data_IF_940136951372
#
_entry.id   IF_940136951372
#
_cell.length_a   1.000
_cell.length_b   1.000
_cell.length_c   1.000
_cell.angle_alpha   90.00
_cell.angle_beta   90.00
_cell.angle_gamma   90.00
#
_symmetry.space_group_name_H-M   'P 1'
#
loop_
_entity.id
_entity.type
_entity.pdbx_description
1 polymer ?
#
# COMPACT_ATOMS: atom_id res chain seq x y z
N UNK A 1 0.80 -15.04 -14.65
CA UNK A 1 1.77 -14.12 -14.16
C UNK A 1 1.14 -13.18 -12.56
N UNK A 2 1.92 -13.18 -11.69
CA UNK A 2 1.40 -13.26 -10.36
C UNK A 2 0.87 -11.31 -10.43
N UNK A 3 -0.23 -11.31 -9.69
CA UNK A 3 -0.69 -10.43 -9.42
C UNK A 3 -0.20 -9.08 -8.99
N UNK A 4 0.99 -9.55 -7.33
CA UNK A 4 1.96 -8.82 -7.21
C UNK A 4 2.95 -8.34 -8.37
N UNK A 5 2.99 -8.86 -9.38
CA UNK A 5 4.22 -8.42 -10.16
C UNK A 5 3.51 -7.33 -11.42
N UNK A 6 2.11 -7.14 -11.76
CA UNK A 6 0.75 -6.19 -12.15
C UNK A 6 1.40 -5.03 -11.68
N UNK A 7 1.12 -5.26 -10.82
CA UNK A 7 0.65 -3.84 -9.56
C UNK A 7 2.38 -3.13 -9.32
N UNK A 8 2.81 -3.96 -9.52
CA UNK A 8 4.07 -3.24 -9.33
C UNK A 8 5.14 -2.58 -9.92
N UNK A 9 4.87 -3.43 -11.89
CA UNK A 9 4.86 -2.70 -13.02
C UNK A 9 4.10 -1.97 -13.43
N UNK A 10 2.73 -1.58 -12.71
CA UNK A 10 1.82 -0.24 -13.43
C UNK A 10 2.67 1.25 -12.34
N UNK A 11 3.00 0.91 -11.20
CA UNK A 11 3.57 1.91 -10.37
C UNK A 11 5.34 2.56 -11.19
N UNK A 12 6.11 1.19 -11.29
CA UNK A 12 6.87 1.62 -12.53
C UNK A 12 6.84 2.46 -13.86
N UNK A 13 5.93 1.78 -14.12
CA UNK A 13 5.42 2.40 -15.43
C UNK A 13 4.73 4.11 -15.36
N UNK A 14 4.24 4.23 -14.34
CA UNK A 14 3.56 6.14 -13.92
C UNK A 14 5.26 6.42 -13.65
N UNK A 15 5.98 5.89 -12.95
CA UNK A 15 7.17 6.72 -12.42
C UNK A 15 8.09 6.66 -13.41
N UNK A 16 8.25 5.89 -14.71
CA UNK A 16 8.82 6.46 -16.18
C UNK A 16 8.36 7.37 -16.92
N UNK A 17 6.73 6.90 -16.62
CA UNK A 17 6.17 8.34 -17.15
C UNK A 17 6.31 9.50 -17.00
N UNK A 18 6.59 10.05 -15.71
CA UNK A 18 6.82 10.80 -15.12
C UNK A 18 8.32 11.46 -15.02
N UNK A 19 9.41 10.99 -15.81
CA UNK A 19 9.91 10.68 -15.84
C UNK A 19 9.95 11.16 -17.71
N UNK A 20 9.39 10.55 -18.81
CA UNK A 20 9.41 11.29 -20.07
C UNK A 20 9.95 9.42 -20.86
N UNK A 21 10.02 8.96 -19.93
CA UNK A 21 10.70 7.64 -19.72
C UNK A 21 10.23 6.07 -20.40
N UNK A 22 8.38 6.84 -20.56
CA UNK A 22 7.56 5.41 -20.61
C UNK A 22 7.64 4.48 -21.78
N UNK A 23 8.32 4.68 -22.62
CA UNK A 23 8.76 3.70 -23.85
C UNK A 23 9.79 2.94 -23.91
N UNK A 24 10.66 3.26 -22.46
CA UNK A 24 11.59 2.51 -22.28
C UNK A 24 11.30 1.05 -21.54
N UNK A 25 9.72 1.09 -21.08
CA UNK A 25 9.18 -0.18 -20.72
C UNK A 25 8.72 -1.01 -22.33
N UNK A 26 8.70 -0.24 -22.95
CA UNK A 26 8.00 -1.30 -24.59
C UNK A 26 9.75 -2.02 -25.00
N UNK A 27 10.87 -2.09 -24.91
CA UNK A 27 11.86 -2.53 -25.20
C UNK A 27 12.03 -3.71 -24.51
N UNK A 28 12.15 -4.26 -25.40
CA UNK A 28 12.62 -6.32 -24.86
C UNK A 28 13.25 -6.24 -24.01
N UNK A 29 14.57 -5.47 -24.20
CA UNK A 29 15.91 -5.25 -23.54
C UNK A 29 15.70 -4.21 -22.49
N UNK A 30 14.46 -4.23 -21.92
CA UNK A 30 14.52 -3.25 -20.86
C UNK A 30 15.26 -4.05 -19.86
N UNK A 31 16.40 -3.76 -19.18
CA UNK A 31 17.22 -4.25 -17.84
C UNK A 31 17.16 -3.63 -16.66
N UNK A 32 17.80 -4.07 -15.63
CA UNK A 32 17.83 -3.06 -14.39
C UNK A 32 18.98 -2.07 -14.90
N UNK A 33 20.10 -2.10 -15.17
CA UNK A 33 21.02 -1.33 -15.53
C UNK A 33 20.21 -0.18 -16.36
N UNK A 34 18.89 0.33 -16.76
CA UNK A 34 18.51 1.28 -16.71
C UNK A 34 18.11 2.59 -16.43
N UNK A 35 17.95 1.39 -15.05
CA UNK A 35 17.16 2.26 -13.44
C UNK A 35 18.66 2.80 -13.18
N UNK A 36 20.00 2.56 -13.40
CA UNK A 36 21.10 3.33 -12.66
C UNK A 36 21.31 4.62 -12.46
N UNK A 37 20.70 5.46 -13.39
CA UNK A 37 20.23 6.50 -13.55
C UNK A 37 19.64 7.14 -12.85
N UNK A 38 18.59 6.68 -12.60
CA UNK A 38 17.71 7.50 -11.72
C UNK A 38 18.03 7.83 -10.44
N UNK A 39 17.76 8.64 -9.48
CA UNK A 39 18.62 9.82 -9.09
C UNK A 39 17.33 9.62 -7.58
N UNK A 40 17.48 9.73 -6.63
CA UNK A 40 16.74 10.14 -5.07
C UNK A 40 15.96 11.51 -5.55
N UNK A 41 16.37 12.50 -6.03
CA UNK A 41 15.62 13.64 -6.37
C UNK A 41 14.60 13.80 -7.61
N UNK A 42 14.54 12.60 -8.35
CA UNK A 42 13.34 12.37 -9.34
C UNK A 42 11.99 11.54 -8.45
N UNK A 43 12.76 10.68 -7.47
CA UNK A 43 11.50 10.36 -6.73
C UNK A 43 11.19 11.43 -5.77
N UNK A 44 12.02 11.57 -5.12
CA UNK A 44 11.49 13.31 -4.46
C UNK A 44 10.21 14.04 -4.89
N UNK A 45 10.79 14.82 -6.43
CA UNK A 45 9.66 15.12 -7.22
C UNK A 45 8.28 14.15 -7.62
N UNK A 46 8.57 12.83 -7.96
CA UNK A 46 7.51 12.05 -7.92
C UNK A 46 6.44 11.92 -6.80
N UNK A 47 7.18 11.92 -5.90
CA UNK A 47 6.36 11.98 -4.24
C UNK A 47 5.82 13.39 -3.40
N UNK A 48 6.69 14.36 -4.39
CA UNK A 48 5.89 15.45 -3.74
C UNK A 48 4.52 15.80 -4.78
N UNK A 49 4.72 15.32 -6.14
CA UNK A 49 3.63 15.58 -7.13
C UNK A 49 2.37 14.72 -6.53
N UNK A 50 2.31 13.43 -6.22
CA UNK A 50 1.60 12.64 -5.15
C UNK A 50 1.04 12.90 -4.15
N UNK A 51 2.24 13.56 -3.29
CA UNK A 51 1.44 14.43 -2.14
C UNK A 51 0.83 15.79 -1.97
N UNK A 52 1.64 16.44 -2.62
CA UNK A 52 1.39 17.79 -2.68
C UNK A 52 0.40 18.19 -4.47
N UNK A 53 0.29 17.53 -4.90
CA UNK A 53 -0.57 18.11 -6.56
C UNK A 53 0.93 18.84 -7.21
N UNK A 54 2.22 18.95 -6.58
CA UNK A 54 3.11 19.64 -7.04
C UNK A 54 4.84 18.82 -6.77
N UNK A 55 5.46 19.21 -8.03
CA UNK A 55 6.87 18.79 -8.01
C UNK A 55 7.77 19.65 -7.13
N UNK A 56 7.60 20.53 -6.92
CA UNK A 56 8.05 21.49 -5.85
C UNK A 56 7.19 22.37 -5.00
N UNK A 57 6.87 21.65 -3.63
CA UNK A 57 6.05 22.10 -2.50
C UNK A 57 6.92 23.16 -2.03
N UNK A 58 5.93 23.91 -1.68
CA UNK A 58 6.87 25.39 -0.88
C UNK A 58 6.37 24.78 0.36
N UNK A 59 7.26 25.99 1.48
CA UNK A 59 6.31 25.64 3.13
C UNK A 59 5.56 25.91 3.65
N UNK A 60 4.50 26.42 2.64
CA UNK A 60 3.03 26.27 3.32
C UNK A 60 2.19 25.17 2.91
N UNK A 61 2.62 24.88 1.89
CA UNK A 61 2.07 23.66 0.47
C UNK A 61 1.50 22.55 2.13
N UNK A 62 -0.04 21.58 1.35
CA UNK A 62 0.00 20.92 2.52
C UNK A 62 -0.47 19.66 1.79
N UNK A 63 -0.07 18.25 2.35
CA UNK A 63 0.09 17.17 1.42
C UNK A 63 -1.47 16.60 1.42
N UNK A 64 -2.31 17.41 0.72
CA UNK A 64 -3.42 16.94 0.47
C UNK A 64 -4.24 15.74 -0.54
N UNK A 65 -3.29 15.56 -1.08
CA UNK A 65 -3.91 14.06 -2.22
C UNK A 65 -2.80 12.85 -1.76
N UNK A 66 -2.49 12.24 -1.34
CA UNK A 66 -2.23 10.82 -0.75
C UNK A 66 -1.52 11.29 0.87
N UNK A 67 -1.89 9.91 1.27
CA UNK A 67 -1.40 9.51 2.83
C UNK A 67 0.02 8.97 2.50
N UNK A 68 0.90 9.14 3.77
CA UNK A 68 2.04 8.73 3.84
C UNK A 68 2.12 6.47 3.57
N UNK A 69 1.34 6.41 4.09
CA UNK A 69 0.95 4.79 4.00
C UNK A 69 1.16 5.09 2.16
N UNK A 70 0.47 5.52 1.49
CA UNK A 70 0.14 5.36 -0.14
C UNK A 70 2.15 5.40 -0.66
N UNK A 71 2.82 6.83 -0.12
CA UNK A 71 3.97 6.88 -0.66
C UNK A 71 4.63 5.60 0.22
N UNK A 72 4.41 5.40 1.19
CA UNK A 72 5.26 3.92 1.57
C UNK A 72 5.06 2.73 0.29
N UNK A 73 4.07 2.53 0.19
CA UNK A 73 3.68 1.35 -0.52
C UNK A 73 4.35 1.66 -2.06
N UNK A 74 4.07 3.12 -2.57
CA UNK A 74 4.80 3.21 -4.04
C UNK A 74 5.97 3.08 -3.95
N UNK A 75 6.83 3.80 -3.32
CA UNK A 75 8.30 3.08 -2.75
C UNK A 75 8.76 2.31 -2.52
N UNK A 76 7.94 0.70 -1.58
CA UNK A 76 7.89 -0.73 -2.12
C UNK A 76 8.05 -1.12 -2.96
N UNK A 77 6.99 -0.49 -3.73
CA UNK A 77 6.96 -0.85 -5.39
C UNK A 77 8.43 -0.11 -6.14
N UNK A 78 8.36 0.21 -6.19
CA UNK A 78 9.42 1.28 -7.28
C UNK A 78 10.85 0.44 -6.25
N UNK A 79 11.11 0.17 -5.19
CA UNK A 79 12.24 -0.15 -4.28
C UNK A 79 12.49 -1.39 -5.31
N UNK A 80 11.71 -2.60 -5.64
CA UNK A 80 11.64 -3.41 -6.05
C UNK A 80 12.46 -3.63 -7.50
N UNK A 81 11.90 -3.04 -8.08
CA UNK A 81 12.99 -2.61 -9.83
C UNK A 81 14.58 -2.06 -9.64
N UNK A 82 14.68 -1.34 -8.43
CA UNK A 82 15.72 -0.91 -8.08
C UNK A 82 17.28 -2.45 -8.44
N UNK A 83 18.07 -1.89 -9.14
CA UNK A 83 19.06 -2.77 -9.46
C UNK A 83 20.17 -3.25 -8.45
N UNK A 84 20.48 -1.84 -7.27
CA UNK A 84 21.31 -2.08 -5.71
C UNK A 84 20.24 -2.07 -4.72
N UNK A 85 19.39 -2.54 -4.71
CA UNK A 85 18.16 -3.05 -3.97
C UNK A 85 18.64 -3.27 -2.57
N UNK A 86 19.54 -3.99 -1.97
CA UNK A 86 19.97 -4.15 -0.82
C UNK A 86 21.15 -3.00 -0.30
N UNK A 87 21.73 -2.33 -1.37
CA UNK A 87 22.68 -1.49 -1.02
C UNK A 87 21.94 -0.01 -0.59
N UNK A 88 22.29 0.30 0.65
CA UNK A 88 21.37 2.31 0.95
C UNK A 88 22.11 3.39 -0.42
N UNK A 89 21.79 4.32 -0.37
CA UNK A 89 22.46 5.01 -1.16
C UNK A 89 23.00 5.90 -0.53
N UNK A 90 24.41 6.21 -1.16
CA UNK A 90 25.16 6.51 -0.86
C UNK A 90 25.86 7.57 -1.53
N UNK A 91 25.58 9.16 -0.90
CA UNK A 91 25.33 10.35 -1.64
C UNK A 91 26.78 11.07 -2.21
N UNK A 92 27.63 10.48 -1.39
CA UNK A 92 29.11 11.00 -2.30
C UNK A 92 29.36 10.25 -3.18
N UNK A 93 29.15 9.29 -3.73
CA UNK A 93 29.18 7.70 -4.63
C UNK A 93 28.01 8.56 -5.69
N UNK A 94 27.21 8.67 -5.06
CA UNK A 94 25.56 8.84 -6.15
C UNK A 94 25.16 7.13 -6.30
N UNK A 95 25.38 6.23 -5.50
CA UNK A 95 25.35 4.89 -5.60
C UNK A 95 24.12 4.25 -4.66
N UNK A 96 23.76 3.38 -5.52
CA UNK A 96 22.78 2.13 -4.19
C UNK A 96 21.17 2.19 -4.64
N UNK A 97 20.45 2.18 -3.94
CA UNK A 97 18.75 1.93 -4.03
C UNK A 97 18.55 3.77 -3.85
N UNK A 98 18.18 4.25 -4.68
CA UNK A 98 18.03 5.54 -4.90
C UNK A 98 16.51 6.11 -3.73
N UNK A 99 15.56 4.87 -3.74
CA UNK A 99 14.17 4.68 -2.79
C UNK A 99 15.21 4.58 -1.26
N UNK A 100 16.31 4.26 -0.90
CA UNK A 100 16.47 4.41 0.63
C UNK A 100 17.16 5.23 1.08
N UNK A 101 17.33 6.81 0.42
CA UNK A 101 17.93 7.65 0.35
C UNK A 101 17.30 8.83 1.58
N UNK A 102 17.84 9.62 2.37
CA UNK A 102 17.17 10.33 3.50
C UNK A 102 16.13 11.51 2.59
N UNK A 103 16.52 11.87 1.47
CA UNK A 103 15.57 12.58 1.00
C UNK A 103 14.73 12.37 0.73
N UNK A 104 14.15 10.95 0.19
CA UNK A 104 12.97 10.33 -0.08
C UNK A 104 12.63 10.10 1.27
N UNK A 105 13.36 9.85 2.32
CA UNK A 105 12.19 9.31 3.60
C UNK A 105 11.61 10.30 4.51
N UNK A 106 12.44 11.42 3.83
CA UNK A 106 12.20 13.01 4.53
C UNK A 106 11.00 13.44 4.14
N UNK A 107 10.11 13.21 2.65
CA UNK A 107 8.74 13.47 2.31
C UNK A 107 8.30 12.78 2.86
N UNK A 108 8.65 11.37 3.05
CA UNK A 108 6.97 10.87 4.07
C UNK A 108 7.27 11.11 5.26
N UNK A 109 7.92 11.51 6.16
CA UNK A 109 8.60 11.95 7.50
C UNK A 109 7.68 12.98 7.38
N UNK A 110 7.71 13.88 6.35
CA UNK A 110 6.93 15.24 6.16
C UNK A 110 5.42 15.14 6.24
N UNK A 111 4.84 14.42 5.04
CA UNK A 111 3.58 13.96 4.88
C UNK A 111 2.91 13.05 6.49
N UNK A 112 3.23 12.17 6.77
CA UNK A 112 3.33 12.25 7.82
C UNK A 112 3.42 13.15 9.53
N UNK A 113 3.92 13.81 9.45
CA UNK A 113 4.04 15.14 10.03
C UNK A 113 2.69 15.81 10.15
N UNK A 114 2.45 16.43 8.83
CA UNK A 114 0.94 16.81 8.39
C UNK A 114 -0.23 16.24 9.03
N UNK A 115 0.02 14.74 8.87
CA UNK A 115 -0.97 14.04 9.00
C UNK A 115 -1.61 13.65 10.12
N UNK A 116 -0.91 13.67 11.18
CA UNK A 116 -1.05 13.53 12.72
C UNK A 116 -1.43 14.86 13.35
N UNK A 117 -1.40 16.46 12.32
CA UNK A 117 -1.41 17.14 12.65
C UNK A 117 -3.03 17.82 12.12
N UNK A 118 -3.42 16.60 11.35
CA UNK A 118 -4.78 16.71 10.68
C UNK A 118 -4.88 18.08 9.71
N UNK A 119 -3.80 18.15 8.80
CA UNK A 119 -3.12 19.11 7.91
C UNK A 119 -3.01 18.34 6.31
N UNK A 120 -2.70 16.73 6.50
CA UNK A 120 -2.70 16.16 5.21
C UNK A 120 -4.14 15.44 4.93
N UNK A 121 -4.77 14.39 4.09
CA UNK A 121 -5.65 13.98 3.62
C UNK A 121 -6.63 12.99 4.80
N UNK A 122 -7.67 13.21 4.81
CA UNK A 122 -8.51 12.21 6.24
C UNK A 122 -7.84 10.93 5.96
N UNK A 123 -8.20 10.41 7.37
CA UNK A 123 -7.74 8.76 7.69
C UNK A 123 -9.21 8.07 6.91
N UNK A 124 -9.17 7.39 5.91
CA UNK A 124 -10.36 6.51 5.80
C UNK A 124 -10.41 5.19 5.93
N UNK A 125 -9.33 5.11 7.56
CA UNK A 125 -9.46 3.20 8.47
C UNK A 125 -10.39 3.53 8.39
N UNK A 126 -11.27 2.20 7.89
CA UNK A 126 -12.40 1.47 8.48
C UNK A 126 -12.36 1.43 9.85
N UNK A 127 -13.29 2.26 11.06
CA UNK A 127 -13.02 2.19 12.76
C UNK A 127 -13.57 0.22 12.91
N UNK A 128 -12.93 -0.29 13.93
CA UNK A 128 -13.41 -1.54 14.64
C UNK A 128 -15.02 -1.77 14.66
N UNK A 129 -15.72 -3.13 14.17
CA UNK A 129 -16.87 -2.94 14.19
C UNK A 129 -17.15 -3.52 16.15
N UNK A 130 -17.99 -2.94 17.07
CA UNK A 130 -18.48 -2.87 18.18
C UNK A 130 -19.12 -4.00 18.19
N UNK A 131 -19.21 -4.56 19.14
CA UNK A 131 -20.06 -5.53 20.04
C UNK A 131 -21.62 -5.74 19.59
N UNK A 132 -22.16 -4.35 20.08
CA UNK A 132 -23.63 -4.07 18.93
C UNK A 132 -23.78 -4.47 17.74
N UNK A 133 -23.01 -4.02 16.86
CA UNK A 133 -23.14 -3.92 15.59
C UNK A 133 -22.77 -5.63 15.29
N UNK A 134 -22.04 -6.04 15.81
CA UNK A 134 -21.54 -7.44 15.51
C UNK A 134 -22.57 -8.53 15.78
N UNK A 135 -22.94 -8.16 16.88
CA UNK A 135 -24.48 -9.21 17.22
C UNK A 135 -25.71 -8.53 16.09
N UNK A 136 -25.95 -7.33 16.05
CA UNK A 136 -26.78 -7.19 15.04
C UNK A 136 -26.62 -8.02 13.79
N UNK A 137 -25.41 -7.87 12.81
CA UNK A 137 -24.91 -8.63 12.05
C UNK A 137 -25.17 -10.08 11.36
N UNK A 138 -24.80 -10.32 12.83
CA UNK A 138 -25.49 -11.83 13.40
C UNK A 138 -26.77 -12.38 13.34
N UNK A 139 -27.62 -11.78 13.86
CA UNK A 139 -28.88 -11.68 13.87
C UNK A 139 -29.77 -11.40 12.48
N UNK A 140 -29.12 -10.27 11.88
CA UNK A 140 -29.65 -10.69 10.07
C UNK A 140 -29.20 -11.57 9.06
N UNK A 141 -28.06 -11.92 9.51
CA UNK A 141 -27.69 -12.98 9.11
C UNK A 141 -28.48 -14.39 9.32
N UNK A 142 -29.09 -14.55 10.67
CA UNK A 142 -29.99 -15.95 10.94
C UNK A 142 -31.17 -15.70 10.30
N UNK A 143 -31.54 -14.41 10.49
CA UNK A 143 -32.74 -14.30 10.10
C UNK A 143 -33.36 -13.62 8.45
N UNK A 144 -32.28 -13.80 7.79
CA UNK A 144 -32.15 -13.57 6.00
C UNK A 144 -32.86 -14.71 5.46
N UNK A 145 -34.19 -15.03 5.10
CA UNK A 145 -34.67 -15.45 4.27
C UNK A 145 -34.54 -15.93 2.66
N UNK A 146 -33.63 -15.11 2.28
CA UNK A 146 -33.16 -15.16 1.30
C UNK A 146 -32.20 -16.48 0.96
N UNK A 147 -31.52 -16.56 2.17
CA UNK A 147 -29.99 -17.51 2.03
C UNK A 147 -30.89 -18.64 2.62
N UNK A 148 -30.20 -20.29 2.18
CA UNK A 148 -30.49 -21.19 2.79
C UNK A 148 -31.01 -21.68 4.43
N UNK A 149 -30.92 -22.02 5.01
CA UNK A 149 -30.46 -22.52 6.61
C UNK A 149 -29.24 -23.12 6.62
N UNK A 150 -28.68 -23.98 5.74
CA UNK A 150 -27.32 -23.85 6.08
C UNK A 150 -26.26 -22.96 5.71
N UNK A 151 -26.26 -21.87 4.97
CA UNK A 151 -25.65 -21.14 4.33
C UNK A 151 -25.86 -19.80 5.15
N UNK A 152 -26.71 -20.21 5.74
CA UNK A 152 -26.74 -18.99 7.30
C UNK A 152 -26.03 -19.49 8.48
N UNK A 153 -26.28 -20.89 8.75
CA UNK A 153 -24.91 -21.55 9.64
C UNK A 153 -23.88 -21.26 9.61
N UNK A 154 -23.19 -21.67 8.29
CA UNK A 154 -21.87 -21.36 8.12
C UNK A 154 -21.38 -20.31 7.72
N UNK A 155 -22.32 -19.18 7.78
CA UNK A 155 -21.73 -17.60 7.56
C UNK A 155 -21.39 -17.32 8.89
N UNK A 156 -22.59 -17.77 9.79
CA UNK A 156 -22.86 -17.55 11.34
C UNK A 156 -21.54 -18.00 11.89
N UNK A 157 -21.38 -19.15 11.67
CA UNK A 157 -19.63 -19.54 12.36
C UNK A 157 -18.84 -18.54 12.11
N UNK A 158 -18.54 -18.87 10.74
CA UNK A 158 -17.16 -17.93 9.86
C UNK A 158 -17.23 -16.67 10.93
N UNK A 159 -18.27 -15.75 11.39
CA UNK A 159 -18.18 -14.45 11.83
C UNK A 159 -18.49 -14.52 13.40
N UNK A 160 -19.12 -15.57 13.83
CA UNK A 160 -18.14 -16.06 15.26
C UNK A 160 -17.14 -16.62 15.33
N UNK A 161 -16.43 -17.16 14.72
CA UNK A 161 -14.99 -17.88 14.83
C UNK A 161 -14.02 -16.57 14.61
N UNK A 162 -14.48 -15.81 13.90
CA UNK A 162 -13.45 -14.54 13.25
C UNK A 162 -13.34 -13.66 14.17
N UNK A 163 -14.73 -13.32 15.28
CA UNK A 163 -14.99 -12.26 16.45
C UNK A 163 -14.17 -12.93 17.39
N UNK A 164 -14.09 -14.47 18.00
CA UNK A 164 -13.28 -14.81 19.15
C UNK A 164 -12.18 -14.95 18.88
N UNK A 165 -11.79 -15.27 17.75
CA UNK A 165 -10.55 -15.64 17.54
C UNK A 165 -9.27 -14.39 17.06
N UNK A 166 -10.25 -13.48 16.96
CA UNK A 166 -9.65 -12.17 16.10
C UNK A 166 -9.34 -11.88 14.89
N UNK A 167 -9.20 -13.35 13.95
CA UNK A 167 -8.60 -14.11 13.24
C UNK A 167 -8.84 -12.56 11.71
N UNK A 168 -8.53 -13.11 10.33
CA UNK A 168 -8.76 -12.65 9.32
C UNK A 168 -9.93 -13.39 8.77
N UNK A 169 -11.19 -12.85 8.10
CA UNK A 169 -12.04 -13.52 7.25
C UNK A 169 -11.47 -14.71 6.81
N UNK A 170 -10.83 -15.09 5.83
CA UNK A 170 -9.72 -16.14 4.97
C UNK A 170 -9.40 -16.27 5.62
N UNK A 171 -9.00 -16.99 6.76
CA UNK A 171 -7.97 -17.92 7.96
C UNK A 171 -9.16 -18.53 8.25
N UNK A 172 -10.33 -18.28 8.47
CA UNK A 172 -12.02 -18.78 8.67
C UNK A 172 -12.51 -19.47 7.96
N UNK A 173 -12.44 -19.09 6.99
CA UNK A 173 -12.39 -19.73 5.56
C UNK A 173 -11.96 -21.06 5.13
N UNK A 174 -10.45 -20.83 5.92
CA UNK A 174 -9.66 -22.20 5.46
C UNK A 174 -9.87 -23.37 6.71
N UNK A 175 -10.32 -23.01 7.89
CA UNK A 175 -10.53 -23.83 8.91
C UNK A 175 -10.76 -25.40 8.39
N UNK A 176 -9.97 -26.32 9.14
CA UNK A 176 -10.44 -27.69 8.86
C UNK A 176 -10.57 -28.28 10.26
N UNK A 177 -11.18 -29.35 10.21
CA UNK A 177 -11.53 -30.17 11.66
C UNK A 177 -10.38 -30.64 12.17
N UNK A 178 -9.38 -30.62 11.82
CA UNK A 178 -8.27 -31.10 11.97
C UNK A 178 -7.21 -30.51 12.71
N UNK A 179 -7.34 -28.81 12.51
CA UNK A 179 -7.34 -27.48 13.47
C UNK A 179 -7.57 -27.12 14.49
N UNK A 180 -9.07 -27.88 14.95
CA UNK A 180 -9.29 -27.72 16.14
C UNK A 180 -9.43 -29.08 16.96
N UNK A 181 -8.45 -29.05 18.37
CA UNK A 181 -8.21 -29.96 19.35
C UNK A 181 -9.58 -29.44 20.32
N UNK A 182 -10.42 -30.38 20.57
CA UNK A 182 -11.24 -30.58 21.29
C UNK A 182 -11.39 -30.81 22.75
#
# INVERSE_FOLDING_TARGET
MDRANNVYQKELKRFLDFLGRAEELNDPNFAEANLLDVRPEDIRRYFNLKAFGTIAPNSESLPTHALANTLKAMKKRLSAFMPRRMILWDEIRREGNPTRSPVVNDVIKLVMKCEVRRQGVESKARRPIEFTEFTNALKVIRLCTEFSEMDRYRLGSVFTLQWYLVARVDDMMELRVCDIVL
#
